data_IF_495141514479
#
_entry.id   IF_495141514479
#
_cell.length_a   1.000
_cell.length_b   1.000
_cell.length_c   1.000
_cell.angle_alpha   90.00
_cell.angle_beta   90.00
_cell.angle_gamma   90.00
#
_symmetry.space_group_name_H-M   'P 1'
#
loop_
_entity.id
_entity.type
_entity.pdbx_description
1 polymer ?
#
# COMPACT_ATOMS: atom_id res chain seq x y z
N UNK A 1 8.91 4.28 18.90
CA UNK A 1 9.56 3.38 18.02
C UNK A 1 8.38 2.60 17.49
N UNK A 2 7.80 2.07 17.84
CA UNK A 2 6.71 0.70 17.04
C UNK A 2 5.76 0.91 16.29
N UNK A 3 5.28 2.56 16.06
CA UNK A 3 4.68 3.16 15.95
C UNK A 3 5.45 3.94 14.11
N UNK A 4 6.33 4.70 14.04
CA UNK A 4 6.85 5.56 12.85
C UNK A 4 7.33 4.05 12.12
N UNK A 5 7.87 2.74 12.41
CA UNK A 5 8.29 2.09 11.54
C UNK A 5 7.49 1.22 10.62
N UNK A 6 6.08 1.13 10.94
CA UNK A 6 4.95 0.78 10.40
C UNK A 6 4.66 0.81 9.02
N UNK A 7 4.72 2.42 8.55
CA UNK A 7 4.24 2.37 7.53
C UNK A 7 5.65 2.09 6.52
N UNK A 8 6.78 2.72 6.72
CA UNK A 8 8.21 1.80 6.52
C UNK A 8 8.06 0.59 5.91
N UNK A 9 7.99 -0.44 6.82
CA UNK A 9 8.09 -1.87 6.94
C UNK A 9 7.09 -1.99 5.75
N UNK A 10 5.55 -1.70 5.66
CA UNK A 10 4.66 -2.30 5.03
C UNK A 10 5.15 -1.46 3.48
N UNK A 11 4.95 -0.35 3.58
CA UNK A 11 5.39 0.31 1.80
C UNK A 11 6.38 -0.16 1.20
N UNK A 12 7.91 -0.22 2.09
CA UNK A 12 9.11 -1.07 1.29
C UNK A 12 8.76 -2.74 1.44
N UNK A 13 8.06 -3.07 2.25
CA UNK A 13 8.10 -4.46 1.51
C UNK A 13 7.03 -4.51 0.29
N UNK A 14 6.30 -3.92 0.36
CA UNK A 14 5.22 -4.16 -0.88
C UNK A 14 6.05 -3.67 -2.28
N UNK A 15 6.36 -2.26 -2.12
CA UNK A 15 7.06 -1.86 -3.29
C UNK A 15 7.80 -2.20 -3.84
N UNK A 16 9.36 -2.83 -3.07
CA UNK A 16 10.48 -4.15 -3.71
C UNK A 16 9.42 -5.21 -4.39
N UNK A 17 8.72 -5.70 -3.66
CA UNK A 17 7.78 -6.96 -4.07
C UNK A 17 7.18 -6.65 -5.60
N UNK A 18 6.10 -5.58 -5.65
CA UNK A 18 5.15 -5.04 -6.97
C UNK A 18 6.31 -4.51 -8.19
N UNK A 19 7.89 -3.66 -7.88
CA UNK A 19 8.95 -3.94 -8.97
C UNK A 19 9.19 -4.37 -9.46
N UNK A 20 9.92 -5.74 -8.00
CA UNK A 20 10.86 -6.60 -8.74
C UNK A 20 9.78 -7.59 -9.58
N UNK A 21 8.50 -7.96 -9.25
CA UNK A 21 7.46 -8.90 -10.33
C UNK A 21 7.24 -7.99 -11.35
N UNK A 22 6.91 -6.66 -11.67
CA UNK A 22 6.81 -6.20 -12.53
C UNK A 22 7.61 -6.02 -13.57
N UNK A 23 9.24 -6.21 -13.15
CA UNK A 23 9.50 -5.69 -14.06
C UNK A 23 10.14 -7.17 -14.93
N UNK A 24 9.76 -8.02 -13.95
CA UNK A 24 10.54 -9.95 -14.36
C UNK A 24 9.00 -10.37 -15.36
N UNK A 25 8.21 -9.90 -15.61
CA UNK A 25 6.54 -9.95 -15.84
C UNK A 25 6.99 -10.38 -17.53
N UNK A 26 7.42 -9.13 -18.33
CA UNK A 26 7.22 -9.11 -19.50
C UNK A 26 8.48 -10.22 -20.00
N UNK A 27 9.69 -10.02 -19.36
CA UNK A 27 10.14 -11.45 -19.61
C UNK A 27 9.69 -12.97 -19.65
N UNK A 28 9.24 -13.34 -18.66
CA UNK A 28 7.93 -14.12 -18.52
C UNK A 28 7.34 -14.35 -19.81
N UNK A 29 6.79 -13.61 -19.92
CA UNK A 29 5.65 -13.46 -21.48
C UNK A 29 6.75 -14.04 -22.76
N UNK A 30 7.87 -13.17 -22.77
CA UNK A 30 8.51 -13.35 -23.78
C UNK A 30 9.04 -15.36 -24.02
N UNK A 31 9.62 -14.93 -22.36
CA UNK A 31 9.98 -16.59 -22.77
C UNK A 31 9.06 -17.78 -22.80
N UNK A 32 7.65 -17.55 -22.08
CA UNK A 32 6.65 -18.36 -22.25
C UNK A 32 6.39 -19.14 -24.16
N UNK A 33 5.97 -17.39 -24.21
CA UNK A 33 5.32 -17.38 -25.96
C UNK A 33 4.17 -17.93 -25.74
N UNK A 34 3.41 -18.65 -24.81
CA UNK A 34 2.15 -19.23 -24.54
C UNK A 34 1.41 -18.25 -23.59
N UNK A 35 0.04 -17.61 -24.02
CA UNK A 35 -0.74 -17.16 -23.03
C UNK A 35 -1.36 -17.66 -22.15
N UNK A 36 -1.43 -19.40 -22.52
CA UNK A 36 -1.68 -20.47 -21.61
C UNK A 36 -1.54 -20.61 -20.59
N UNK A 37 -0.17 -21.30 -20.87
CA UNK A 37 1.26 -21.11 -19.55
C UNK A 37 1.58 -19.58 -18.67
N UNK A 38 1.54 -18.84 -19.54
CA UNK A 38 1.61 -17.71 -18.91
C UNK A 38 0.57 -17.28 -17.72
N UNK A 39 -0.98 -17.55 -18.10
CA UNK A 39 -1.52 -17.51 -17.17
C UNK A 39 -1.92 -18.40 -16.53
N UNK A 40 -1.31 -19.35 -16.40
CA UNK A 40 -1.02 -20.69 -15.27
C UNK A 40 0.10 -20.45 -13.70
N UNK A 41 1.36 -19.85 -14.92
CA UNK A 41 2.59 -19.22 -13.96
C UNK A 41 2.22 -17.87 -13.02
N UNK A 42 1.25 -17.15 -13.57
CA UNK A 42 0.91 -15.75 -12.97
C UNK A 42 0.03 -15.78 -11.89
N UNK A 43 -1.18 -17.23 -12.25
CA UNK A 43 -2.40 -17.21 -11.17
C UNK A 43 -1.97 -18.18 -9.88
N UNK A 44 -0.81 -19.18 -10.27
CA UNK A 44 0.10 -20.56 -9.11
C UNK A 44 0.23 -19.62 -7.93
N UNK A 45 0.90 -18.26 -7.90
CA UNK A 45 1.44 -17.62 -6.74
C UNK A 45 0.01 -16.47 -5.86
N UNK A 46 -1.01 -16.43 -6.71
CA UNK A 46 -2.55 -16.44 -5.90
C UNK A 46 -2.97 -17.43 -5.33
N UNK A 47 -2.55 -18.78 -5.36
CA UNK A 47 -3.34 -20.37 -4.77
C UNK A 47 -2.62 -19.62 -2.83
N UNK A 48 -1.55 -18.79 -3.09
CA UNK A 48 -0.63 -18.81 -1.84
C UNK A 48 -2.24 -18.30 -1.15
N UNK A 49 -2.91 -17.29 -1.06
CA UNK A 49 -3.66 -17.52 -0.43
C UNK A 49 -5.04 -18.38 0.36
N UNK A 50 -4.79 -19.38 -0.28
CA UNK A 50 -5.58 -20.87 0.94
C UNK A 50 -4.22 -21.22 2.08
N UNK A 51 -3.41 -20.53 1.55
CA UNK A 51 -2.22 -21.17 2.71
C UNK A 51 -2.27 -19.80 4.10
N UNK A 52 -2.66 -18.67 3.56
CA UNK A 52 -2.72 -17.58 4.11
C UNK A 52 -3.20 -17.54 6.11
N UNK A 53 -4.01 -18.35 6.44
CA UNK A 53 -4.90 -18.97 7.25
C UNK A 53 -3.98 -19.48 8.49
N UNK A 54 -3.58 -20.13 7.96
CA UNK A 54 -2.49 -21.06 8.54
C UNK A 54 -0.66 -20.15 9.08
N UNK A 55 -0.48 -19.54 8.17
CA UNK A 55 0.33 -18.52 8.35
C UNK A 55 0.39 -17.49 9.38
N UNK A 56 -0.71 -16.85 8.79
CA UNK A 56 -0.70 -15.49 9.32
C UNK A 56 -1.09 -15.42 10.37
N UNK A 57 -0.88 -14.91 11.67
CA UNK A 57 -1.85 -14.73 12.95
C UNK A 57 -2.91 -13.36 12.61
N UNK A 58 -4.07 -13.50 13.00
CA UNK A 58 -4.88 -13.25 13.05
C UNK A 58 -4.74 -11.22 13.74
N UNK A 59 -5.45 -10.41 12.88
CA UNK A 59 -4.85 -9.23 13.11
C UNK A 59 -5.81 -8.96 14.42
N UNK A 60 -5.06 -7.91 15.57
CA UNK A 60 -5.27 -7.27 16.67
C UNK A 60 -6.29 -6.81 16.74
N UNK A 61 -6.61 -5.96 16.15
CA UNK A 61 -7.97 -5.39 15.68
C UNK A 61 -9.09 -6.14 15.49
N UNK A 62 -9.44 -7.15 14.82
CA UNK A 62 -10.26 -7.88 14.24
C UNK A 62 -10.56 -8.88 16.07
N UNK A 63 -9.64 -9.16 16.83
CA UNK A 63 -10.02 -9.74 18.15
C UNK A 63 -10.57 -8.26 19.31
N UNK A 64 -10.28 -7.10 19.14
CA UNK A 64 -10.45 -6.44 20.02
C UNK A 64 -12.40 -5.54 19.17
N UNK A 65 -12.59 -5.87 18.01
CA UNK A 65 -14.05 -5.73 17.72
C UNK A 65 -14.96 -6.46 18.04
N UNK A 66 -14.16 -7.55 17.96
CA UNK A 66 -15.09 -9.05 18.71
C UNK A 66 -15.35 -9.49 20.03
N UNK A 67 -14.78 -8.65 20.87
CA UNK A 67 -14.65 -8.40 22.34
C UNK A 67 -13.91 -9.13 22.61
N UNK A 68 -12.86 -10.35 22.34
CA UNK A 68 -12.31 -11.05 22.20
C UNK A 68 -10.65 -10.47 23.47
N UNK A 69 -11.21 -9.67 24.34
CA UNK A 69 -9.95 -9.02 24.99
C UNK A 69 -8.98 -9.79 25.83
N UNK A 70 -8.97 -11.39 26.01
CA UNK A 70 -8.01 -12.18 26.28
C UNK A 70 -6.95 -12.59 25.37
N UNK A 71 -7.74 -12.75 24.25
CA UNK A 71 -6.45 -13.01 22.81
C UNK A 71 -5.99 -12.07 23.02
N UNK A 72 -6.29 -10.55 22.83
CA UNK A 72 -5.55 -9.42 22.96
C UNK A 72 -4.34 -9.48 23.79
N UNK A 73 -4.47 -9.43 25.07
CA UNK A 73 -3.65 -9.07 26.16
C UNK A 73 -2.73 -10.61 25.86
N UNK A 74 -2.83 -11.58 26.08
CA UNK A 74 -2.33 -12.79 25.15
C UNK A 74 -1.31 -12.25 24.19
N UNK A 75 -1.44 -11.88 23.15
CA UNK A 75 -1.21 -11.51 22.11
C UNK A 75 0.58 -10.38 22.28
N UNK A 76 -0.73 -9.30 23.54
CA UNK A 76 0.42 -8.17 23.72
C UNK A 76 1.59 -8.61 24.64
N UNK A 77 1.26 -9.46 25.29
CA UNK A 77 2.07 -9.92 26.35
C UNK A 77 3.57 -10.46 25.46
N UNK A 78 3.01 -11.74 24.84
CA UNK A 78 4.05 -11.97 23.53
C UNK A 78 4.75 -11.10 22.73
N UNK A 79 3.72 -10.26 22.23
CA UNK A 79 5.31 -8.71 22.19
C UNK A 79 5.51 -8.28 22.60
N UNK A 80 5.44 -8.25 23.91
CA UNK A 80 6.30 -7.51 24.70
C UNK A 80 7.66 -8.28 25.50
N UNK A 81 6.77 -9.79 25.49
CA UNK A 81 8.48 -10.60 25.27
C UNK A 81 9.32 -10.43 24.17
N UNK A 82 8.93 -10.62 23.17
CA UNK A 82 9.58 -10.37 22.33
C UNK A 82 10.70 -8.75 22.22
N UNK A 83 10.06 -7.90 22.28
CA UNK A 83 10.47 -6.65 22.63
C UNK A 83 11.13 -6.26 23.58
N UNK A 84 11.62 -7.43 24.38
CA UNK A 84 12.44 -7.77 26.27
C UNK A 84 11.87 -6.45 26.99
N UNK A 85 10.38 -6.32 26.96
CA UNK A 85 9.99 -5.28 27.77
C UNK A 85 8.94 -6.17 28.60
N UNK A 86 8.95 -5.28 29.82
CA UNK A 86 7.95 -6.32 31.08
C UNK A 86 6.81 -4.94 30.88
N UNK A 87 5.88 -4.51 30.69
CA UNK A 87 4.80 -3.90 30.79
C UNK A 87 4.32 -3.74 32.33
N UNK A 88 3.83 -3.44 33.27
CA UNK A 88 3.16 -3.48 34.85
C UNK A 88 2.06 -4.12 34.13
N UNK A 89 1.34 -5.57 35.02
CA UNK A 89 0.59 -5.71 34.33
C UNK A 89 -1.02 -5.22 34.79
N UNK A 90 -1.13 -4.27 35.47
CA UNK A 90 -2.36 -3.09 35.50
C UNK A 90 -2.54 -2.39 34.14
N UNK A 91 -1.60 -1.88 33.13
CA UNK A 91 -1.56 -1.33 32.10
C UNK A 91 -2.55 -2.37 31.18
N UNK A 92 -2.42 -3.82 31.18
CA UNK A 92 -3.33 -4.82 30.47
C UNK A 92 -4.87 -4.62 31.16
N UNK A 93 -5.11 -4.20 32.21
CA UNK A 93 -6.82 -4.38 32.64
C UNK A 93 -7.26 -3.05 32.79
N UNK A 94 -6.51 -2.16 32.51
CA UNK A 94 -6.34 -0.33 31.92
C UNK A 94 -7.09 -0.58 30.45
N UNK A 95 -6.44 -1.49 29.57
CA UNK A 95 -6.49 -1.52 28.28
C UNK A 95 -7.64 -2.48 27.85
N UNK A 96 -8.13 -3.07 28.71
CA UNK A 96 -9.25 -3.65 28.99
C UNK A 96 -10.55 -3.19 28.93
N UNK A 97 -10.61 -2.63 30.30
CA UNK A 97 -11.39 -1.40 30.65
C UNK A 97 -11.81 -0.14 29.66
N UNK A 98 -10.95 0.35 29.31
CA UNK A 98 -10.85 1.53 28.18
C UNK A 98 -11.69 1.31 26.58
N UNK A 99 -11.38 -0.16 26.75
CA UNK A 99 -12.06 -0.88 25.43
C UNK A 99 -13.40 -1.58 24.96
N UNK A 100 -13.78 -2.57 26.51
CA UNK A 100 -15.09 -2.76 26.66
C UNK A 100 -15.96 -1.69 27.13
N UNK A 101 -15.46 -0.60 27.82
CA UNK A 101 -16.39 0.49 28.40
C UNK A 101 -17.16 0.93 26.74
N UNK A 102 -16.07 0.81 25.70
CA UNK A 102 -16.98 1.38 24.31
C UNK A 102 -17.51 0.28 23.59
N UNK A 103 -17.40 -0.59 23.68
CA UNK A 103 -18.09 -1.71 23.58
C UNK A 103 -19.95 -2.27 23.75
N UNK A 104 -19.66 -1.45 24.74
CA UNK A 104 -21.01 -1.69 25.85
C UNK A 104 -22.65 -1.00 25.56
N UNK A 105 -22.33 -0.12 24.39
CA UNK A 105 -23.53 0.91 24.42
C UNK A 105 -24.00 0.31 22.84
N UNK A 106 -24.02 -1.08 22.08
CA UNK A 106 -24.68 -1.87 20.74
C UNK A 106 -24.44 -2.84 20.95
N UNK A 107 -25.65 -3.33 21.76
CA UNK A 107 -26.04 -4.64 21.64
C UNK A 107 -26.71 -5.16 20.37
N UNK A 108 -26.62 -4.74 19.37
CA UNK A 108 -27.07 -5.67 18.39
C UNK A 108 -26.09 -5.35 16.45
N UNK A 109 -25.29 -5.79 16.40
CA UNK A 109 -24.25 -5.82 15.37
C UNK A 109 -24.45 -7.37 15.04
N UNK A 110 -25.13 -8.16 14.35
CA UNK A 110 -25.39 -9.12 13.70
C UNK A 110 -25.49 -8.51 12.15
N UNK A 111 -23.72 -8.48 11.47
CA UNK A 111 -24.03 -8.60 10.19
C UNK A 111 -22.64 -8.17 9.82
N UNK A 112 -21.29 -8.73 9.71
CA UNK A 112 -20.04 -8.48 9.51
C UNK A 112 -19.62 -8.10 8.18
N UNK A 113 -20.23 -6.92 8.18
CA UNK A 113 -20.11 -5.89 7.12
C UNK A 113 -19.71 -4.42 7.38
N UNK A 114 -20.46 -3.67 8.62
CA UNK A 114 -20.45 -2.18 9.23
C UNK A 114 -19.29 -2.07 10.23
N UNK A 115 -18.70 -3.07 10.93
CA UNK A 115 -17.65 -2.97 11.55
C UNK A 115 -16.20 -2.30 11.42
N UNK A 116 -16.01 -2.97 10.05
CA UNK A 116 -14.31 -2.32 9.14
C UNK A 116 -14.63 -0.85 9.03
N UNK A 117 -15.68 -0.68 8.92
CA UNK A 117 -15.68 1.04 8.14
C UNK A 117 -16.05 1.69 9.35
N UNK A 118 -16.04 0.99 10.57
CA UNK A 118 -16.32 2.36 12.00
C UNK A 118 -14.26 2.02 12.33
N UNK A 119 -14.02 0.42 12.29
CA UNK A 119 -12.36 0.50 12.65
C UNK A 119 -11.53 1.35 12.08
N UNK A 120 -11.51 1.50 11.24
CA UNK A 120 -10.72 2.50 9.89
C UNK A 120 -10.93 3.75 10.18
N UNK A 121 -12.52 4.49 10.90
CA UNK A 121 -12.40 5.85 11.32
C UNK A 121 -12.01 6.51 12.70
N UNK A 122 -10.57 6.10 12.77
CA UNK A 122 -9.59 6.91 14.03
C UNK A 122 -10.02 7.79 13.20
N UNK A 123 -9.75 8.70 12.63
CA UNK A 123 -10.13 10.30 11.61
C UNK A 123 -11.14 10.34 11.07
N UNK A 124 -11.68 11.23 12.15
CA UNK A 124 -12.75 12.35 11.92
C UNK A 124 -12.15 13.33 10.33
N UNK A 125 -12.15 12.67 9.67
CA UNK A 125 -12.28 13.21 7.87
C UNK A 125 -13.03 14.13 7.76
N UNK A 126 -13.35 15.23 7.19
CA UNK A 126 -14.92 16.04 6.74
C UNK A 126 -14.80 14.91 5.44
N UNK A 127 -16.57 14.66 5.58
CA UNK A 127 -16.55 14.01 4.03
C UNK A 127 -15.97 14.76 2.75
N UNK A 128 -16.10 16.26 2.41
CA UNK A 128 -14.98 16.95 1.83
C UNK A 128 -13.29 16.10 1.74
N UNK A 129 -12.88 16.03 2.76
CA UNK A 129 -11.47 15.58 2.86
C UNK A 129 -11.76 14.26 2.01
N UNK A 130 -12.67 13.61 2.29
CA UNK A 130 -12.44 12.28 1.79
C UNK A 130 -12.58 12.04 0.33
N UNK A 131 -13.18 13.09 -0.03
CA UNK A 131 -13.69 13.27 -1.41
C UNK A 131 -12.48 14.06 -2.34
N UNK A 132 -11.75 15.02 -1.51
CA UNK A 132 -10.74 15.28 -2.25
C UNK A 132 -9.36 14.52 -2.25
N UNK A 133 -9.49 13.43 -1.06
CA UNK A 133 -8.28 12.56 -0.97
C UNK A 133 -8.61 11.60 -2.87
N UNK A 134 -10.14 11.24 -2.60
CA UNK A 134 -10.61 10.28 -3.77
C UNK A 134 -10.06 10.70 -4.99
N UNK A 135 -10.58 12.02 -5.45
CA UNK A 135 -9.92 12.90 -6.53
C UNK A 135 -8.36 13.19 -6.80
N UNK A 136 -7.68 13.02 -5.84
CA UNK A 136 -6.18 13.20 -6.02
C UNK A 136 -5.84 11.85 -6.14
N UNK A 137 -6.04 10.87 -5.50
CA UNK A 137 -5.92 9.68 -6.41
C UNK A 137 -6.30 9.22 -7.52
N UNK A 138 -7.67 9.60 -7.74
CA UNK A 138 -8.41 9.64 -9.55
C UNK A 138 -6.72 10.30 -10.42
N UNK A 139 -6.66 11.20 -10.30
CA UNK A 139 -5.60 12.41 -11.00
C UNK A 139 -4.10 11.29 -11.33
N UNK A 140 -3.89 10.79 -10.07
CA UNK A 140 -2.36 10.33 -9.65
C UNK A 140 -2.22 8.72 -10.83
N UNK A 141 -3.50 7.92 -10.90
CA UNK A 141 -3.99 7.35 -11.68
C UNK A 141 -3.72 7.49 -13.02
N UNK A 142 -4.11 8.47 -13.28
CA UNK A 142 -4.75 8.84 -15.01
C UNK A 142 -3.51 9.18 -15.45
N UNK A 143 -2.50 10.04 -14.66
CA UNK A 143 -1.56 10.58 -14.55
C UNK A 143 -0.15 9.42 -15.17
N UNK A 144 -0.42 8.10 -14.16
CA UNK A 144 0.39 6.83 -14.31
C UNK A 144 -0.04 6.74 -15.59
N UNK A 145 -1.31 6.17 -15.74
CA UNK A 145 -1.62 5.00 -17.13
C UNK A 145 -1.45 6.17 -18.67
N UNK A 146 -1.31 7.29 -18.73
CA UNK A 146 -0.95 8.46 -19.81
C UNK A 146 0.64 8.05 -19.62
N UNK A 147 1.31 8.03 -18.66
CA UNK A 147 2.79 7.65 -18.67
C UNK A 147 3.04 6.30 -19.58
N UNK A 148 2.37 5.38 -18.87
CA UNK A 148 2.90 3.98 -19.32
C UNK A 148 2.40 3.82 -21.03
N UNK A 149 1.26 4.46 -21.27
CA UNK A 149 1.34 4.83 -22.80
C UNK A 149 1.94 5.54 -23.49
N UNK A 150 2.34 6.53 -23.44
CA UNK A 150 3.93 7.22 -23.51
C UNK A 150 5.03 6.19 -23.98
N UNK A 151 5.22 5.54 -22.91
CA UNK A 151 6.44 4.62 -23.29
C UNK A 151 6.44 3.71 -24.65
N UNK A 152 5.02 3.06 -25.10
CA UNK A 152 4.93 2.85 -26.10
C UNK A 152 5.18 3.57 -27.44
N UNK A 153 5.77 4.80 -27.38
CA UNK A 153 5.69 5.06 -28.39
C UNK A 153 7.60 5.85 -28.54
N UNK A 154 8.53 4.88 -27.57
CA UNK A 154 9.84 4.65 -27.99
C UNK A 154 9.73 3.41 -28.76
N UNK A 155 10.49 3.66 -30.11
CA UNK A 155 10.91 2.90 -31.07
C UNK A 155 11.86 1.85 -30.34
N UNK A 156 11.61 1.26 -29.09
CA UNK A 156 12.19 -0.19 -28.08
C UNK A 156 11.26 -1.23 -28.30
N UNK A 157 11.43 -2.38 -28.04
CA UNK A 157 10.58 -3.71 -28.26
C UNK A 157 9.96 -3.17 -26.72
N UNK A 158 8.74 -3.76 -26.47
CA UNK A 158 7.52 -3.29 -25.27
C UNK A 158 8.31 -3.86 -24.22
N UNK A 159 8.68 -5.02 -23.86
CA UNK A 159 9.59 -5.81 -23.11
C UNK A 159 10.47 -4.85 -22.31
N UNK A 160 10.95 -4.47 -23.11
CA UNK A 160 12.42 -3.26 -22.77
C UNK A 160 11.82 -1.99 -22.27
N UNK A 161 11.27 -1.61 -23.14
CA UNK A 161 10.66 -0.10 -22.54
C UNK A 161 9.04 -0.24 -21.05
N UNK A 162 8.63 -1.78 -21.23
CA UNK A 162 7.71 -1.97 -20.08
C UNK A 162 9.34 -2.21 -18.25
N UNK A 163 9.91 -3.15 -18.66
CA UNK A 163 10.83 -3.16 -17.67
C UNK A 163 11.97 -2.38 -17.66
N UNK A 164 12.20 -1.06 -18.00
CA UNK A 164 12.65 -0.44 -17.72
C UNK A 164 11.99 0.86 -16.78
N UNK A 165 10.56 0.83 -17.12
CA UNK A 165 10.08 1.64 -16.52
C UNK A 165 9.54 1.11 -15.01
N UNK A 166 9.56 -0.09 -15.24
CA UNK A 166 8.94 -1.05 -13.39
C UNK A 166 10.50 -1.01 -12.65
N UNK A 167 11.36 -1.02 -13.70
CA UNK A 167 12.71 -0.58 -12.53
C UNK A 167 12.89 0.64 -11.90
N UNK A 168 12.34 1.48 -12.74
CA UNK A 168 12.23 2.83 -12.33
C UNK A 168 11.71 3.45 -10.87
N UNK A 169 10.68 2.48 -10.79
CA UNK A 169 9.59 2.42 -9.78
C UNK A 169 9.89 2.45 -8.35
N UNK A 170 11.17 1.33 -8.04
CA UNK A 170 11.81 0.82 -6.88
C UNK A 170 12.20 2.28 -6.67
N UNK A 171 13.80 3.05 -7.40
CA UNK A 171 14.61 3.42 -6.84
C UNK A 171 12.97 4.89 -6.28
N UNK A 172 12.29 4.69 -7.13
CA UNK A 172 11.10 6.25 -7.16
C UNK A 172 10.56 5.79 -5.25
N UNK A 173 9.67 4.92 -5.05
CA UNK A 173 8.92 4.16 -4.01
C UNK A 173 10.06 4.27 -3.00
N UNK A 174 11.44 3.96 -2.97
CA UNK A 174 12.26 3.86 -1.97
C UNK A 174 12.48 5.62 -1.53
N UNK A 175 13.15 6.02 -2.22
CA UNK A 175 12.78 7.66 -2.20
C UNK A 175 11.67 8.47 -1.74
N UNK A 176 10.98 8.02 -2.17
CA UNK A 176 9.52 8.59 -1.59
C UNK A 176 9.03 8.55 0.14
N UNK A 177 9.50 7.25 -0.16
CA UNK A 177 9.50 6.68 1.82
C UNK A 177 10.41 7.04 2.68
N UNK A 178 11.52 7.81 2.10
CA UNK A 178 12.46 8.37 3.09
C UNK A 178 12.20 9.90 2.96
N UNK A 179 11.78 10.37 2.24
CA UNK A 179 11.22 11.53 2.39
C UNK A 179 9.37 12.00 2.55
N UNK A 180 8.84 10.95 2.92
CA UNK A 180 7.65 11.03 3.69
C UNK A 180 7.62 11.49 4.89
N UNK A 181 8.50 10.70 5.42
CA UNK A 181 8.90 10.80 7.15
C UNK A 181 9.66 12.14 7.41
N UNK A 182 9.70 13.05 6.29
CA UNK A 182 10.83 14.46 6.54
C UNK A 182 9.83 15.25 5.86
N UNK A 183 9.26 15.31 4.91
CA UNK A 183 8.45 16.89 4.46
C UNK A 183 6.72 16.22 4.50
N UNK A 184 6.20 15.19 5.14
CA UNK A 184 5.08 14.31 5.42
C UNK A 184 4.32 14.51 3.85
N UNK A 185 3.00 13.61 4.18
CA UNK A 185 2.40 13.05 3.21
C UNK A 185 2.00 14.13 2.20
N UNK A 186 1.11 15.23 2.08
CA UNK A 186 0.59 16.25 1.45
C UNK A 186 1.70 16.91 0.60
N UNK A 187 3.04 17.45 1.03
CA UNK A 187 3.93 17.91 0.42
C UNK A 187 4.20 16.60 -0.74
N UNK A 188 4.48 15.34 -0.42
CA UNK A 188 5.40 14.52 -1.64
C UNK A 188 3.98 14.45 -2.59
N UNK A 189 3.02 14.50 -2.13
CA UNK A 189 1.80 14.38 -3.32
C UNK A 189 1.83 15.58 -4.11
N UNK A 190 1.94 16.89 -3.43
CA UNK A 190 1.90 17.99 -3.93
C UNK A 190 3.14 17.89 -5.41
N UNK A 191 4.58 17.89 -4.67
CA UNK A 191 5.68 17.76 -5.69
C UNK A 191 5.76 16.94 -6.39
N UNK A 192 5.24 15.84 -6.10
CA UNK A 192 5.54 15.04 -7.38
C UNK A 192 4.35 15.02 -8.51
N UNK A 193 3.42 15.37 -8.39
CA UNK A 193 2.25 15.66 -9.33
C UNK A 193 2.84 17.49 -10.05
N UNK A 194 3.62 18.19 -9.16
CA UNK A 194 4.15 19.72 -9.97
C UNK A 194 5.16 19.32 -10.81
N UNK A 195 6.28 17.91 -10.51
CA UNK A 195 7.22 17.74 -10.84
C UNK A 195 6.57 16.95 -12.51
N UNK A 196 5.91 15.90 -12.63
CA UNK A 196 5.42 15.46 -13.23
C UNK A 196 4.72 16.20 -14.32
N UNK A 197 4.02 17.15 -14.05
CA UNK A 197 3.28 17.95 -14.89
C UNK A 197 4.38 19.17 -15.71
N UNK A 198 5.71 19.43 -14.57
CA UNK A 198 6.67 20.43 -15.32
C UNK A 198 7.73 19.53 -16.66
N UNK A 199 7.76 18.24 -16.23
CA UNK A 199 8.33 17.34 -17.15
C UNK A 199 7.54 17.07 -18.00
N UNK A 200 6.43 16.81 -18.03
CA UNK A 200 5.46 16.48 -19.68
C UNK A 200 5.07 17.85 -20.47
N UNK A 201 5.13 19.14 -19.71
CA UNK A 201 5.45 20.36 -20.78
C UNK A 201 6.51 20.48 -21.66
N UNK A 202 7.89 20.16 -20.83
CA UNK A 202 9.21 19.91 -21.32
C UNK A 202 8.77 19.10 -22.48
N UNK A 203 8.79 17.90 -21.91
CA UNK A 203 8.47 16.95 -23.48
C UNK A 203 8.06 17.35 -24.47
N UNK A 204 6.60 18.04 -24.30
CA UNK A 204 5.67 18.60 -25.68
C UNK A 204 6.62 19.79 -26.43
N UNK A 205 7.16 20.16 -25.41
CA UNK A 205 8.44 21.70 -26.27
C UNK A 205 9.35 21.08 -26.63
N UNK A 206 9.79 20.01 -26.33
CA UNK A 206 11.11 19.25 -27.00
C UNK A 206 10.57 18.79 -28.44
N UNK A 207 9.92 18.28 -28.36
CA UNK A 207 9.31 17.39 -29.25
C UNK A 207 8.59 18.46 -31.02
N UNK A 208 8.21 19.29 -30.15
CA UNK A 208 7.88 20.51 -31.51
C UNK A 208 9.04 21.09 -31.64
N UNK A 209 10.05 21.05 -31.04
CA UNK A 209 11.58 21.92 -31.43
C UNK A 209 12.28 21.19 -32.23
N UNK A 210 11.88 19.62 -31.99
CA UNK A 210 12.70 18.72 -32.91
C UNK A 210 11.88 18.52 -34.34
N UNK A 211 10.83 18.41 -33.73
CA UNK A 211 9.84 18.61 -35.73
C UNK A 211 10.00 19.41 -36.46
N UNK A 212 10.83 21.13 -35.74
CA UNK A 212 10.43 22.05 -36.97
C UNK A 212 11.84 21.67 -37.78
N UNK A 213 12.67 20.78 -37.36
CA UNK A 213 14.32 20.43 -38.31
C UNK A 213 13.95 19.45 -38.81
#
# INVERSE_FOLDING_TARGET
>A
MAVSKRTLVVNVAFGIYFAVASTILPWMAYYIANWRYFTYVTAVPLLSVVITPWILPESARWYVSNGMMDKVVEKLRRIARINRRSPDPRIYDAFVVKQSGGIGQNPRISHGVRSVQNATSGQKHCPFDRILESIRKCFIVISFDGHVYSLKLIQSSVFVSFSIACATELPAGLLLTLFLDRWGRRFCGFLTLAMTFMLSIAELLLRSVMLER
#
